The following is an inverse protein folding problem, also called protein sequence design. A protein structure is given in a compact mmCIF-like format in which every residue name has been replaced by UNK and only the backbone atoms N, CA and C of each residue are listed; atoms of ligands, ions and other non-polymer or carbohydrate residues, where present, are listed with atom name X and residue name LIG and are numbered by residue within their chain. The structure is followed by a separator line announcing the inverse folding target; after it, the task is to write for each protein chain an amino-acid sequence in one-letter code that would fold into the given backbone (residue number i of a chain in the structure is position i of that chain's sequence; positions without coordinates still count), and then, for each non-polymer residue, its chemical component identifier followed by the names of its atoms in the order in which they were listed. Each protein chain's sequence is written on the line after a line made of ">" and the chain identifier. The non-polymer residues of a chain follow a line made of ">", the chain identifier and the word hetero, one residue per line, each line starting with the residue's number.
data_IF_840683643773
#
_entry.id   IF_840683643773
#
_cell.length_a   1.000
_cell.length_b   1.000
_cell.length_c   1.000
_cell.angle_alpha   90.00
_cell.angle_beta   90.00
_cell.angle_gamma   90.00
#
_symmetry.space_group_name_H-M   'P 1'
#
loop_
_entity.id
_entity.type
_entity.pdbx_description
1 polymer ?
#
# COMPACT_ATOMS: atom_id res chain seq x y z
N UNK A 1 -34.57 15.32 -47.79
CA UNK A 1 -33.32 14.35 -47.23
C UNK A 1 -33.13 14.90 -45.59
N UNK A 2 -33.47 14.32 -44.97
CA UNK A 2 -33.59 14.90 -43.09
C UNK A 2 -32.95 13.48 -42.84
N UNK A 3 -31.20 14.24 -42.91
CA UNK A 3 -30.36 13.07 -42.27
C UNK A 3 -30.27 13.06 -40.75
N UNK A 4 -30.53 11.67 -40.53
CA UNK A 4 -30.74 11.23 -39.19
C UNK A 4 -29.51 11.81 -38.12
N UNK A 5 -29.50 12.59 -36.68
CA UNK A 5 -27.64 12.94 -36.40
C UNK A 5 -26.96 11.58 -35.52
N UNK A 6 -25.72 11.28 -36.56
CA UNK A 6 -25.15 10.35 -35.77
C UNK A 6 -24.99 10.57 -34.63
N UNK A 7 -25.24 9.42 -33.66
CA UNK A 7 -25.15 9.76 -32.01
C UNK A 7 -23.34 9.65 -31.96
N UNK A 8 -22.75 10.41 -31.97
CA UNK A 8 -21.47 10.68 -31.09
C UNK A 8 -21.78 9.16 -30.62
N UNK A 9 -20.34 8.14 -30.45
CA UNK A 9 -20.14 6.82 -30.03
C UNK A 9 -19.42 7.02 -28.42
N UNK A 10 -19.72 7.64 -27.78
CA UNK A 10 -18.68 7.61 -26.31
C UNK A 10 -17.72 6.69 -25.83
N UNK A 11 -16.37 6.98 -26.67
CA UNK A 11 -15.49 5.93 -26.48
C UNK A 11 -15.17 5.90 -25.35
N UNK A 12 -15.35 4.50 -24.46
CA UNK A 12 -15.07 4.54 -23.31
C UNK A 12 -13.39 5.12 -22.74
N UNK A 13 -13.04 5.88 -21.94
CA UNK A 13 -11.90 5.94 -21.32
C UNK A 13 -10.84 5.03 -21.28
N UNK A 14 -9.32 4.91 -21.84
CA UNK A 14 -8.75 3.88 -20.90
C UNK A 14 -8.75 3.27 -19.73
N UNK A 15 -8.97 4.21 -18.77
CA UNK A 15 -9.15 3.61 -17.68
C UNK A 15 -10.80 2.84 -17.03
N UNK A 16 -11.65 3.67 -17.99
CA UNK A 16 -13.27 2.32 -18.10
C UNK A 16 -12.94 1.29 -18.61
N UNK A 17 -12.10 1.20 -19.64
CA UNK A 17 -11.75 -0.34 -19.99
C UNK A 17 -11.04 -1.07 -19.53
N UNK A 18 -9.93 -0.30 -18.53
CA UNK A 18 -9.20 -1.18 -17.54
C UNK A 18 -9.88 -2.32 -16.24
N UNK A 19 -11.45 -1.10 -16.06
CA UNK A 19 -12.04 -0.78 -14.47
C UNK A 19 -12.67 -2.49 -14.88
N UNK A 20 -13.49 -3.17 -16.53
CA UNK A 20 -13.59 -4.26 -16.98
C UNK A 20 -12.98 -5.37 -16.69
N UNK A 21 -11.58 -5.67 -16.28
CA UNK A 21 -10.93 -6.78 -16.25
C UNK A 21 -10.17 -6.40 -15.45
N UNK A 22 -9.58 -5.06 -14.54
CA UNK A 22 -8.87 -5.18 -13.23
C UNK A 22 -9.89 -4.15 -11.84
N UNK A 23 -9.51 -4.70 -10.70
CA UNK A 23 -9.92 -3.68 -9.74
C UNK A 23 -9.01 -2.31 -9.56
N UNK A 24 -9.46 -1.28 -9.96
CA UNK A 24 -8.78 -0.37 -9.92
C UNK A 24 -8.62 0.44 -8.18
N UNK A 25 -7.22 0.31 -8.03
CA UNK A 25 -6.61 1.19 -6.68
C UNK A 25 -6.02 2.42 -6.92
N UNK A 26 -6.30 3.49 -6.11
CA UNK A 26 -5.58 4.49 -5.87
C UNK A 26 -4.73 4.98 -5.29
N UNK A 27 -3.54 5.33 -5.24
CA UNK A 27 -2.18 5.02 -4.53
C UNK A 27 -1.87 7.04 -4.31
N UNK A 28 -2.73 6.66 -3.02
CA UNK A 28 -2.59 8.60 -2.87
C UNK A 28 -2.91 8.45 -1.63
N UNK A 29 -1.99 9.88 -0.69
CA UNK A 29 -3.00 9.96 0.85
C UNK A 29 -4.07 11.58 0.39
N UNK A 30 -4.03 12.46 -1.05
CA UNK A 30 -4.86 13.40 -0.93
C UNK A 30 -6.72 12.70 -1.57
N UNK A 31 -6.95 12.40 -0.53
CA UNK A 31 -8.43 12.81 -0.47
C UNK A 31 -9.21 13.38 -1.26
N UNK A 32 -9.26 14.21 -1.57
CA UNK A 32 -9.92 14.90 -2.23
C UNK A 32 -10.08 14.46 -4.12
N UNK A 33 -8.78 14.47 -4.64
CA UNK A 33 -8.18 13.88 -5.78
C UNK A 33 -8.76 12.37 -6.34
N UNK A 34 -9.48 11.55 -4.88
CA UNK A 34 -9.88 10.15 -4.57
C UNK A 34 -11.81 10.37 -5.84
N UNK A 35 -12.19 11.18 -5.63
CA UNK A 35 -13.71 11.32 -5.75
C UNK A 35 -13.88 11.11 -7.48
N UNK A 36 -12.31 11.92 -8.09
CA UNK A 36 -12.49 12.08 -9.72
C UNK A 36 -12.50 10.62 -10.27
N UNK A 37 -11.66 10.00 -9.96
CA UNK A 37 -11.27 8.24 -10.39
C UNK A 37 -12.23 7.41 -9.80
N UNK A 38 -13.09 7.57 -8.76
CA UNK A 38 -13.76 6.31 -8.33
C UNK A 38 -13.28 5.17 -8.12
N UNK A 39 -11.98 4.62 -7.05
CA UNK A 39 -11.58 3.76 -7.35
C UNK A 39 -12.13 2.65 -6.21
N UNK A 40 -11.83 1.21 -6.11
CA UNK A 40 -12.46 0.34 -5.41
C UNK A 40 -11.90 0.54 -4.44
N UNK A 41 -10.54 0.27 -3.93
CA UNK A 41 -9.77 0.65 -3.30
C UNK A 41 -8.91 1.79 -2.57
N UNK A 42 -7.84 2.28 -1.64
CA UNK A 42 -7.15 2.79 -1.84
C UNK A 42 -5.83 2.25 -1.16
N UNK A 43 -4.60 3.13 -1.40
CA UNK A 43 -3.53 2.78 -0.70
C UNK A 43 -2.68 3.94 -0.28
N UNK A 44 -1.91 4.00 1.09
CA UNK A 44 -1.79 4.96 1.22
C UNK A 44 0.03 4.46 1.92
N UNK A 45 0.93 5.48 1.94
CA UNK A 45 2.21 4.95 2.42
C UNK A 45 3.11 6.44 3.32
N UNK A 46 4.12 6.07 4.23
CA UNK A 46 4.60 6.95 5.22
C UNK A 46 4.67 8.54 3.74
N UNK A 47 5.31 8.36 2.83
CA UNK A 47 5.49 9.35 2.23
C UNK A 47 4.19 10.07 1.71
N UNK A 48 3.03 9.38 1.02
CA UNK A 48 2.18 9.44 0.63
C UNK A 48 1.57 10.52 1.84
N UNK A 49 1.40 9.48 3.07
CA UNK A 49 0.75 10.76 4.21
C UNK A 49 1.69 11.92 4.51
N UNK A 50 3.04 11.85 4.66
CA UNK A 50 3.77 13.15 4.30
C UNK A 50 3.50 14.16 3.32
N UNK A 51 3.41 13.66 2.32
CA UNK A 51 3.33 14.60 1.45
C UNK A 51 1.81 15.61 1.38
N UNK A 52 0.85 14.28 1.97
CA UNK A 52 -0.75 15.44 2.05
C UNK A 52 -0.74 16.04 3.90
N UNK A 53 0.20 15.32 4.62
CA UNK A 53 -0.04 16.21 5.86
C UNK A 53 0.88 17.70 5.66
N UNK A 54 1.62 18.25 4.77
CA UNK A 54 1.66 19.68 4.34
C UNK A 54 1.22 20.38 3.60
N UNK A 55 0.02 19.84 3.24
CA UNK A 55 -0.91 20.30 2.24
C UNK A 55 -2.25 21.29 3.22
N UNK A 56 -1.99 22.68 3.15
CA UNK A 56 -2.98 23.46 3.83
C UNK A 56 -4.89 22.48 4.14
N UNK A 57 -5.06 22.13 3.18
CA UNK A 57 -6.26 21.71 3.09
C UNK A 57 -6.62 20.42 4.22
N UNK A 58 -5.46 20.01 4.93
CA UNK A 58 -5.35 18.81 5.89
C UNK A 58 -4.80 19.02 7.42
N UNK A 59 -4.66 20.35 7.50
CA UNK A 59 -4.43 20.80 8.89
C UNK A 59 -4.65 20.61 10.04
N UNK A 60 -6.28 20.01 9.71
CA UNK A 60 -7.66 19.90 10.71
C UNK A 60 -7.13 18.39 11.59
N UNK A 61 -6.64 17.90 10.62
CA UNK A 61 -6.35 16.33 10.60
C UNK A 61 -5.26 16.43 11.06
N UNK A 62 -4.19 17.03 11.15
CA UNK A 62 -2.57 17.20 11.87
C UNK A 62 -3.04 17.89 12.94
N UNK A 63 -3.44 18.34 13.42
CA UNK A 63 -3.92 19.36 14.58
C UNK A 63 -4.75 18.37 15.44
N UNK A 64 -5.99 17.91 15.31
CA UNK A 64 -6.82 16.58 16.04
C UNK A 64 -5.28 15.63 16.65
N UNK A 65 -4.55 15.20 15.26
CA UNK A 65 -3.82 14.62 15.76
C UNK A 65 -2.75 14.71 16.63
N UNK A 66 -2.10 15.77 16.91
CA UNK A 66 -1.31 16.31 18.14
C UNK A 66 -1.78 16.60 19.13
N UNK A 67 -3.34 16.71 19.16
CA UNK A 67 -4.50 17.09 20.06
C UNK A 67 -4.32 15.93 20.75
N UNK A 68 -4.51 14.62 20.08
CA UNK A 68 -4.72 13.12 20.40
C UNK A 68 -3.56 12.48 21.12
N UNK A 69 -2.37 13.03 20.51
CA UNK A 69 -0.74 12.47 21.00
C UNK A 69 -0.53 13.21 22.30
N UNK A 70 -0.97 14.40 22.54
CA UNK A 70 -1.10 15.43 23.88
C UNK A 70 -2.39 15.10 25.54
N UNK A 71 -3.25 14.42 24.53
CA UNK A 71 -4.05 14.05 25.59
C UNK A 71 -4.38 12.86 25.86
N UNK A 72 -3.57 11.76 25.43
CA UNK A 72 -2.80 10.44 26.26
C UNK A 72 -1.64 10.32 26.99
N UNK A 73 -0.44 11.80 27.16
CA UNK A 73 -0.04 11.81 28.55
C UNK A 73 1.38 11.33 28.08
N UNK A 74 1.84 10.91 29.38
CA UNK A 74 3.47 10.62 28.48
C UNK A 74 4.73 11.39 28.12
N UNK A 75 5.84 10.53 27.70
CA UNK A 75 7.24 11.16 27.13
C UNK A 75 6.49 12.14 26.19
N UNK A 76 6.96 13.39 25.58
CA UNK A 76 7.38 13.93 23.83
C UNK A 76 7.28 12.38 23.23
N UNK A 77 8.14 11.67 22.85
CA UNK A 77 8.28 10.40 22.74
C UNK A 77 7.03 9.80 22.12
N UNK A 78 6.31 9.31 22.85
CA UNK A 78 5.28 8.72 23.09
C UNK A 78 4.36 9.45 22.29
N UNK A 79 3.70 10.63 22.65
CA UNK A 79 2.94 11.75 22.57
C UNK A 79 3.08 11.95 20.80
N UNK A 80 4.54 11.94 20.44
CA UNK A 80 4.67 11.95 18.73
C UNK A 80 4.26 10.81 18.41
N UNK A 81 4.69 9.39 19.23
CA UNK A 81 4.22 8.26 18.29
C UNK A 81 2.71 7.96 18.27
N UNK A 82 1.67 8.50 18.97
CA UNK A 82 0.94 8.54 19.22
C UNK A 82 0.09 9.14 18.43
N UNK A 83 0.73 10.87 17.97
CA UNK A 83 -0.24 11.66 17.09
C UNK A 83 0.13 11.34 15.57
N UNK A 84 0.99 10.62 15.53
CA UNK A 84 1.98 9.93 14.02
C UNK A 84 0.48 8.80 13.42
N UNK A 85 0.53 7.81 14.50
CA UNK A 85 -0.14 6.67 14.44
C UNK A 85 -1.82 7.17 14.15
N UNK A 86 -2.01 8.21 14.85
CA UNK A 86 -3.59 8.55 14.76
C UNK A 86 -3.82 9.50 13.43
N UNK A 87 -2.79 10.32 12.94
CA UNK A 87 -2.52 10.80 11.70
C UNK A 87 -3.08 10.05 10.48
N UNK A 88 -2.40 9.16 10.60
CA UNK A 88 -2.60 7.77 9.26
C UNK A 88 -3.78 7.01 9.72
N UNK A 89 -4.15 6.56 10.58
CA UNK A 89 -6.18 6.37 10.84
C UNK A 89 -6.31 7.82 10.56
N UNK A 90 -6.25 8.87 10.53
CA UNK A 90 -7.31 10.35 10.69
C UNK A 90 -7.29 10.31 8.70
N UNK A 91 -6.16 10.06 7.97
CA UNK A 91 -6.06 10.20 7.18
C UNK A 91 -7.14 9.08 5.96
N UNK A 92 -6.70 7.65 6.64
CA UNK A 92 -7.40 6.48 6.37
C UNK A 92 -8.95 6.48 6.45
N UNK A 93 -9.59 7.17 7.19
CA UNK A 93 -10.83 7.04 7.70
C UNK A 93 -11.36 8.54 6.74
N UNK A 94 -10.77 8.86 6.26
CA UNK A 94 -11.79 10.57 5.58
C UNK A 94 -11.45 9.47 4.13
N UNK A 95 -11.01 8.88 3.78
CA UNK A 95 -10.67 8.24 2.08
C UNK A 95 -11.54 6.37 2.60
N UNK A 96 -12.08 6.24 3.16
CA UNK A 96 -13.23 5.48 3.50
C UNK A 96 -14.47 5.91 3.67
N UNK A 97 -14.48 7.01 3.17
CA UNK A 97 -15.80 7.69 3.25
C UNK A 97 -15.64 8.25 1.59
N UNK A 98 -15.39 8.40 1.17
CA UNK A 98 -15.01 8.33 -0.23
C UNK A 98 -14.73 6.92 -1.46
N UNK A 99 -14.43 5.64 -0.73
CA UNK A 99 -14.40 4.37 -1.62
C UNK A 99 -15.18 3.67 -0.78
N UNK A 100 -15.78 2.81 -1.60
CA UNK A 100 -16.56 1.86 -1.60
C UNK A 100 -15.67 0.10 -0.60
N UNK A 101 -14.43 0.37 -0.86
CA UNK A 101 -13.56 -0.51 -0.73
C UNK A 101 -12.57 -0.69 0.52
N UNK A 102 -11.79 -0.95 0.52
CA UNK A 102 -10.16 -0.70 1.67
C UNK A 102 -10.03 0.29 1.62
N UNK A 103 -8.56 0.44 2.40
CA UNK A 103 -7.88 1.55 2.48
C UNK A 103 -6.50 0.51 2.99
N UNK A 104 -5.37 1.04 2.32
CA UNK A 104 -4.26 0.19 3.23
C UNK A 104 -3.26 1.59 3.35
N UNK A 105 -2.86 1.16 4.56
CA UNK A 105 -2.30 1.77 6.05
C UNK A 105 -0.99 0.97 6.73
N UNK A 106 0.17 1.73 6.42
CA UNK A 106 1.04 1.37 6.50
C UNK A 106 2.10 1.49 7.88
N UNK A 107 2.41 -0.01 8.57
CA UNK A 107 3.60 0.31 9.89
C UNK A 107 4.60 0.79 9.40
N UNK A 108 5.17 1.24 10.52
CA UNK A 108 6.37 1.97 10.66
C UNK A 108 7.62 1.12 10.28
N UNK A 109 8.54 1.76 8.97
CA UNK A 109 9.12 0.94 8.42
C UNK A 109 10.86 0.79 8.67
N UNK A 110 10.73 1.09 10.27
CA UNK A 110 11.73 1.08 11.25
C UNK A 110 11.49 0.32 12.05
N UNK A 111 10.24 -0.52 12.01
CA UNK A 111 10.35 -1.72 12.65
C UNK A 111 10.39 -3.00 11.83
N UNK A 112 10.35 -2.79 10.45
CA UNK A 112 10.67 -3.89 9.19
C UNK A 112 11.64 -5.07 9.68
N UNK A 113 12.88 -5.09 10.58
CA UNK A 113 13.32 -6.00 10.96
C UNK A 113 12.68 -6.68 12.39
N UNK A 114 11.66 -6.09 13.16
CA UNK A 114 11.17 -6.84 14.28
C UNK A 114 10.13 -7.00 14.07
N UNK A 115 9.57 -8.26 13.79
CA UNK A 115 8.37 -9.11 13.74
C UNK A 115 7.30 -8.67 14.74
N UNK A 116 7.76 -8.71 16.14
CA UNK A 116 6.27 -8.63 17.17
C UNK A 116 5.79 -6.89 17.53
N UNK A 117 6.95 -6.04 17.48
CA UNK A 117 7.04 -4.62 17.51
C UNK A 117 6.09 -4.26 15.90
N UNK A 118 6.23 -4.77 14.62
CA UNK A 118 5.24 -5.03 13.59
C UNK A 118 4.55 -5.32 14.28
N UNK A 119 3.71 -6.72 14.78
CA UNK A 119 2.62 -7.37 14.91
C UNK A 119 2.26 -6.29 16.36
N UNK A 120 2.77 -5.77 17.53
CA UNK A 120 1.85 -4.67 18.22
C UNK A 120 1.45 -3.53 17.37
N UNK A 121 2.19 -3.00 16.54
CA UNK A 121 1.49 -1.78 15.82
C UNK A 121 0.51 -1.90 14.94
N UNK A 122 0.50 -2.95 13.94
CA UNK A 122 -1.01 -3.27 13.94
C UNK A 122 -1.87 -3.66 14.13
N UNK A 123 -1.55 -4.06 15.39
CA UNK A 123 -2.58 -4.27 16.36
C UNK A 123 -3.61 -3.01 16.99
N UNK A 124 -2.32 -2.33 16.94
CA UNK A 124 -2.71 -0.32 17.62
C UNK A 124 -3.48 0.17 16.45
N UNK A 125 -3.11 0.05 15.33
CA UNK A 125 -3.31 0.65 14.21
C UNK A 125 -4.94 0.23 13.75
N UNK A 126 -5.26 -1.44 14.50
CA UNK A 126 -6.44 -1.34 14.20
C UNK A 126 -7.88 -1.00 15.10
N UNK A 127 -6.91 -1.02 16.63
CA UNK A 127 -7.62 -0.51 17.20
C UNK A 127 -8.13 1.30 17.32
N UNK A 128 -7.37 2.11 16.76
CA UNK A 128 -7.65 3.13 16.32
C UNK A 128 -8.36 3.15 15.19
N UNK A 129 -8.79 2.33 14.44
CA UNK A 129 -9.46 2.71 13.17
C UNK A 129 -10.80 2.16 14.25
N UNK A 130 -11.25 0.83 15.14
CA UNK A 130 -12.10 0.69 15.33
C UNK A 130 -12.61 1.87 16.44
N UNK A 131 -11.45 2.29 17.26
CA UNK A 131 -11.90 4.00 17.99
C UNK A 131 -12.74 5.32 17.13
N UNK A 132 -12.60 4.80 15.64
CA UNK A 132 -12.94 5.81 14.82
C UNK A 132 -14.43 5.48 14.48
N UNK A 133 -14.69 3.67 14.60
CA UNK A 133 -15.73 3.51 14.30
C UNK A 133 -16.16 2.53 13.10
N UNK A 134 -14.63 2.13 12.47
CA UNK A 134 -14.36 1.81 11.13
C UNK A 134 -14.48 0.24 11.44
N UNK A 135 -14.74 -0.74 10.77
CA UNK A 135 -14.32 -2.24 11.29
C UNK A 135 -13.00 -2.73 10.30
N UNK A 136 -12.78 -3.42 11.19
CA UNK A 136 -10.72 -4.26 10.29
C UNK A 136 -11.23 -4.56 9.43
N UNK A 137 -12.32 -4.98 8.82
CA UNK A 137 -12.99 -5.41 7.34
C UNK A 137 -12.51 -4.62 6.04
N UNK A 138 -12.35 -3.50 6.52
CA UNK A 138 -12.23 -2.20 5.53
C UNK A 138 -10.41 -1.70 5.68
N UNK A 139 -10.24 -2.56 6.58
CA UNK A 139 -8.37 -2.13 6.48
C UNK A 139 -7.67 -3.06 6.22
N UNK A 140 -6.09 -2.46 5.19
CA UNK A 140 -5.39 -3.62 5.42
C UNK A 140 -3.58 -2.79 5.71
N UNK A 141 -3.77 -3.59 6.36
CA UNK A 141 -2.07 -3.40 7.03
C UNK A 141 -1.04 -3.53 6.22
N UNK A 142 -0.25 -2.74 5.82
CA UNK A 142 0.64 -2.86 5.20
C UNK A 142 2.28 -3.03 5.84
N UNK A 143 3.26 -4.26 5.43
CA UNK A 143 4.47 -4.43 6.16
C UNK A 143 4.95 -4.77 5.24
N UNK A 144 6.39 -4.44 5.21
CA UNK A 144 7.96 -4.44 4.66
C UNK A 144 7.56 -5.62 4.35
N UNK A 145 8.60 -6.64 3.29
CA UNK A 145 8.48 -7.50 2.57
C UNK A 145 9.65 -8.27 2.69
N UNK A 146 10.26 -7.94 3.92
CA UNK A 146 11.20 -8.69 4.76
C UNK A 146 11.10 -9.88 5.02
N UNK A 147 11.88 -10.71 5.78
CA UNK A 147 11.61 -12.01 6.12
C UNK A 147 10.59 -11.60 7.42
N UNK A 148 11.11 -10.95 8.35
CA UNK A 148 9.96 -10.60 9.61
C UNK A 148 8.70 -9.76 9.29
N UNK A 149 8.99 -9.77 8.55
CA UNK A 149 7.54 -8.82 8.00
C UNK A 149 6.82 -10.09 7.34
N UNK A 150 7.16 -10.84 6.22
CA UNK A 150 6.32 -11.79 5.96
C UNK A 150 5.73 -13.00 7.24
N UNK A 151 7.10 -13.41 7.98
CA UNK A 151 6.57 -14.08 9.14
C UNK A 151 5.91 -13.42 10.15
N UNK A 152 5.73 -12.13 10.05
CA UNK A 152 4.16 -10.98 10.95
C UNK A 152 2.93 -11.23 10.03
N UNK A 153 3.01 -11.33 9.25
CA UNK A 153 2.00 -11.54 8.27
C UNK A 153 1.02 -12.61 8.08
N UNK A 154 2.27 -13.60 8.49
CA UNK A 154 1.67 -14.86 8.45
C UNK A 154 0.92 -15.63 9.75
N UNK A 155 1.61 -14.67 11.25
CA UNK A 155 0.85 -15.25 12.21
C UNK A 155 -0.33 -14.50 12.83
N UNK A 156 -1.44 -16.17 12.94
CA UNK A 156 -2.33 -16.01 13.16
C UNK A 156 -3.81 -15.32 13.08
N UNK A 157 -3.54 -14.80 11.92
CA UNK A 157 -4.74 -14.16 10.91
C UNK A 157 -6.03 -14.48 11.24
N UNK A 158 -6.69 -13.91 11.79
CA UNK A 158 -8.15 -14.67 11.91
C UNK A 158 -7.94 -14.21 10.06
N UNK A 159 -9.39 -14.80 9.42
CA UNK A 159 -9.51 -14.69 7.87
C UNK A 159 -9.79 -13.28 7.30
N UNK A 160 -10.09 -12.22 8.30
CA UNK A 160 -10.19 -10.29 8.45
C UNK A 160 -8.84 -9.50 8.48
N UNK A 161 -7.64 -10.11 9.36
CA UNK A 161 -6.45 -9.52 9.19
C UNK A 161 -6.06 -9.91 8.15
N UNK A 162 -5.89 -9.08 6.82
CA UNK A 162 -4.86 -9.53 5.96
C UNK A 162 -4.53 -8.21 5.68
N UNK A 163 -2.85 -8.41 5.81
CA UNK A 163 -1.53 -7.58 5.27
C UNK A 163 -1.15 -7.36 3.75
N UNK A 164 -0.86 -6.08 3.82
CA UNK A 164 -0.30 -6.48 2.35
C UNK A 164 1.34 -5.69 2.05
N UNK A 165 1.74 -6.43 1.28
CA UNK A 165 3.16 -6.85 1.34
C UNK A 165 3.86 -5.26 0.52
N UNK A 166 4.54 -4.83 1.22
CA UNK A 166 5.76 -3.52 0.72
C UNK A 166 6.81 -3.63 0.23
N UNK A 167 7.03 -3.14 -1.25
CA UNK A 167 8.48 -3.05 -1.39
C UNK A 167 8.88 -4.65 -1.75
N UNK A 168 7.83 -5.45 -2.17
CA UNK A 168 8.06 -7.03 -2.40
C UNK A 168 9.40 -7.04 -3.25
N UNK A 169 10.61 -7.90 -3.40
CA UNK A 169 11.43 -8.10 -4.09
C UNK A 169 10.98 -8.96 -5.27
N UNK A 170 11.96 -8.60 -6.28
CA UNK A 170 11.51 -9.25 -7.22
C UNK A 170 12.20 -10.83 -7.02
N UNK A 171 11.64 -12.13 -7.42
CA UNK A 171 11.89 -13.43 -6.57
C UNK A 171 13.35 -13.70 -7.42
N UNK A 172 14.64 -14.01 -6.23
CA UNK A 172 15.63 -14.61 -6.36
C UNK A 172 15.91 -15.33 -7.18
N UNK A 173 16.47 -15.31 -8.72
CA UNK A 173 16.87 -16.45 -9.17
C UNK A 173 18.08 -17.19 -8.52
N UNK A 174 17.35 -17.92 -7.10
CA UNK A 174 18.95 -19.25 -6.76
C UNK A 174 18.20 -20.21 -6.38
N UNK A 175 18.96 -21.40 -6.78
CA UNK A 175 18.52 -22.80 -7.10
C UNK A 175 17.52 -23.73 -6.29
N UNK A 176 16.79 -24.28 -6.18
CA UNK A 176 16.07 -25.11 -6.12
C UNK A 176 16.20 -25.98 -4.89
N UNK A 177 16.47 -25.50 -3.77
CA UNK A 177 16.49 -26.73 -2.90
C UNK A 177 15.29 -27.95 -3.16
N UNK A 178 15.89 -29.04 -3.22
CA UNK A 178 15.31 -30.15 -3.57
C UNK A 178 14.78 -30.72 -2.23
N UNK A 179 13.65 -30.95 -2.42
CA UNK A 179 12.84 -31.56 -1.91
C UNK A 179 12.15 -32.41 -2.27
N UNK A 180 12.04 -34.13 -2.24
CA UNK A 180 12.13 -35.23 -3.02
C UNK A 180 10.30 -35.83 -2.90
N UNK A 181 10.29 -35.93 -4.19
CA UNK A 181 9.49 -36.80 -4.65
C UNK A 181 7.55 -36.91 -4.36
N UNK A 182 6.74 -35.83 -5.93
CA UNK A 182 6.01 -37.22 -6.40
C UNK A 182 5.54 -36.59 -7.64
N UNK A 183 5.72 -37.34 -9.13
CA UNK A 183 4.84 -37.66 -9.67
C UNK A 183 4.50 -36.06 -10.82
N UNK A 184 5.17 -35.91 -12.05
CA UNK A 184 4.67 -35.87 -13.33
C UNK A 184 3.53 -35.35 -13.93
N UNK A 185 3.86 -34.44 -14.36
CA UNK A 185 2.93 -34.18 -15.90
C UNK A 185 3.59 -33.58 -16.98
N UNK A 186 3.88 -33.78 -18.42
CA UNK A 186 4.43 -33.44 -19.58
C UNK A 186 4.70 -31.81 -19.45
N UNK A 187 5.77 -31.20 -19.63
CA UNK A 187 6.02 -30.09 -20.37
C UNK A 187 6.60 -29.96 -21.83
N UNK A 188 6.07 -29.40 -22.75
CA UNK A 188 6.33 -28.90 -24.44
C UNK A 188 7.47 -28.43 -24.09
N UNK A 189 8.59 -28.61 -24.23
CA UNK A 189 9.85 -27.32 -25.10
C UNK A 189 9.81 -26.37 -25.82
N UNK A 190 9.61 -25.09 -25.11
CA UNK A 190 9.70 -23.97 -25.68
C UNK A 190 10.77 -23.53 -26.91
N UNK A 191 10.65 -22.93 -27.51
CA UNK A 191 11.75 -22.80 -28.65
C UNK A 191 12.83 -21.83 -28.35
N UNK A 192 14.01 -22.11 -28.72
CA UNK A 192 15.16 -21.43 -28.69
C UNK A 192 14.96 -19.41 -28.94
N UNK A 193 15.16 -18.80 -27.85
CA UNK A 193 15.47 -17.51 -28.47
C UNK A 193 17.28 -17.12 -28.25
N UNK A 194 16.95 -16.41 -29.22
CA UNK A 194 18.41 -15.88 -29.76
C UNK A 194 19.59 -15.30 -28.33
N UNK A 195 20.28 -14.93 -28.81
CA UNK A 195 21.74 -14.66 -27.47
C UNK A 195 21.97 -12.71 -27.68
N UNK A 196 21.46 -12.14 -26.43
CA UNK A 196 21.86 -11.19 -26.72
C UNK A 196 23.38 -10.92 -26.19
N UNK A 197 24.29 -9.98 -27.16
CA UNK A 197 25.66 -9.91 -26.65
C UNK A 197 26.01 -8.68 -25.32
N UNK A 198 26.81 -9.32 -24.89
CA UNK A 198 27.90 -8.59 -23.37
C UNK A 198 28.76 -7.50 -24.02
N UNK A 199 28.54 -6.31 -23.44
CA UNK A 199 29.31 -5.17 -23.53
C UNK A 199 29.31 -4.53 -22.11
N UNK A 200 31.00 -4.95 -21.27
CA UNK A 200 31.36 -4.28 -20.71
C UNK A 200 32.06 -3.06 -20.93
N UNK A 201 31.52 -1.94 -20.11
CA UNK A 201 33.09 -1.72 -19.55
C UNK A 201 32.73 -0.31 -19.26
N UNK A 202 33.05 0.31 -17.76
CA UNK A 202 33.71 1.63 -17.45
C UNK A 202 33.11 2.76 -17.76
N UNK A 203 32.65 3.59 -16.75
CA UNK A 203 32.55 4.71 -16.41
C UNK A 203 33.00 5.27 -14.96
N UNK A 204 34.64 5.93 -15.11
CA UNK A 204 35.26 6.42 -13.61
C UNK A 204 34.37 7.86 -13.55
N UNK A 205 34.86 7.77 -11.48
CA UNK A 205 34.45 8.91 -11.04
C UNK A 205 35.21 10.24 -11.40
N UNK A 206 35.45 11.09 -11.23
CA UNK A 206 35.68 12.58 -10.88
C UNK A 206 34.83 13.66 -10.31
N UNK A 207 35.13 14.06 -8.76
CA UNK A 207 35.35 15.67 -8.39
C UNK A 207 34.66 16.81 -9.00
N UNK A 208 33.96 17.69 -8.99
CA UNK A 208 33.65 19.14 -9.16
C UNK A 208 33.71 19.69 -7.07
N UNK A 209 34.47 20.78 -7.41
CA UNK A 209 34.98 21.73 -6.90
C UNK A 209 33.49 22.30 -6.64
#
# INVERSE_FOLDING_TARGET
>A
MSGSPVKRQRMESALDQLKQFTTVVADTGDFHAIDEYKPQDATTNPSLILAAAQMPAYQELVEEAIAYGKKLGGSQEEQIKNAIDKLFVLFGAEILKKIPGRVSTEVDARLSFDKDAMVARAKRLIELYKEAGISKERILIKLSSTWEGIQAGKGKQSPCERATAAACPPPCPHPRVLTPALHQEHIIPAPNICPVPKTEKNAKIGHLL
#
